data_IF_754819457111
#
_entry.id   IF_754819457111
#
_cell.length_a   1.000
_cell.length_b   1.000
_cell.length_c   1.000
_cell.angle_alpha   90.00
_cell.angle_beta   90.00
_cell.angle_gamma   90.00
#
_symmetry.space_group_name_H-M   'P 1'
#
loop_
_entity.id
_entity.type
_entity.pdbx_description
1 polymer ?
#
# COMPACT_ATOMS: atom_id res chain seq x y z
N UNK A 1 -14.81 37.04 -22.00
CA UNK A 1 -13.50 36.32 -21.26
C UNK A 1 -13.74 35.19 -19.87
N UNK A 2 -13.94 33.96 -19.97
CA UNK A 2 -14.25 33.26 -19.21
C UNK A 2 -13.75 33.19 -18.22
N UNK A 3 -13.35 33.12 -16.92
CA UNK A 3 -12.24 32.63 -15.82
C UNK A 3 -12.02 31.62 -16.04
N UNK A 4 -11.01 30.60 -16.31
CA UNK A 4 -10.75 29.34 -16.09
C UNK A 4 -10.48 29.27 -14.28
N UNK A 5 -10.88 28.22 -13.66
CA UNK A 5 -10.51 28.20 -12.12
C UNK A 5 -9.40 27.46 -12.54
N UNK A 6 -8.14 28.39 -12.12
CA UNK A 6 -6.78 27.47 -11.90
C UNK A 6 -7.05 26.90 -11.16
N UNK A 7 -6.60 25.11 -10.86
CA UNK A 7 -6.66 24.29 -10.70
C UNK A 7 -5.33 24.16 -9.70
N UNK A 8 -5.37 24.88 -8.53
CA UNK A 8 -4.36 24.95 -7.65
C UNK A 8 -4.10 23.80 -7.43
N UNK A 9 -2.79 23.01 -7.74
CA UNK A 9 -2.38 21.35 -7.31
C UNK A 9 -2.25 21.81 -6.22
N UNK A 10 -3.33 21.28 -5.25
CA UNK A 10 -3.02 20.81 -3.41
C UNK A 10 -2.24 20.06 -4.11
N UNK A 11 -0.94 19.57 -3.49
CA UNK A 11 0.08 18.61 -3.52
C UNK A 11 -0.10 18.03 -2.60
N UNK A 12 -1.44 17.10 -3.22
CA UNK A 12 -2.03 15.72 -2.86
C UNK A 12 -0.84 14.39 -3.30
N UNK A 13 -0.33 14.41 -2.07
CA UNK A 13 1.05 13.19 -1.76
C UNK A 13 0.05 11.67 -2.59
N UNK A 14 0.81 11.33 -3.95
CA UNK A 14 -0.22 10.44 -4.33
C UNK A 14 0.65 9.43 -4.03
N UNK A 15 -0.17 8.61 -2.61
CA UNK A 15 -0.18 7.96 -1.50
C UNK A 15 0.39 6.28 -2.38
N UNK A 16 -0.52 6.04 -3.41
CA UNK A 16 -0.34 5.20 -4.33
C UNK A 16 1.54 5.34 -5.50
N UNK A 17 1.79 6.68 -5.26
CA UNK A 17 3.07 6.69 -6.25
C UNK A 17 4.55 6.91 -5.26
N UNK A 18 4.10 7.08 -3.93
CA UNK A 18 4.62 7.06 -2.66
C UNK A 18 5.15 5.28 -2.36
N UNK A 19 4.37 4.81 -2.34
CA UNK A 19 4.05 3.29 -1.99
C UNK A 19 4.68 2.13 -3.16
N UNK A 20 4.45 2.62 -4.00
CA UNK A 20 5.00 1.79 -5.54
C UNK A 20 6.61 1.34 -5.32
N UNK A 21 7.81 2.39 -5.15
CA UNK A 21 8.96 1.73 -5.04
C UNK A 21 9.27 0.47 -3.72
N UNK A 22 8.45 0.82 -2.95
CA UNK A 22 8.85 -0.01 -1.87
C UNK A 22 7.66 -1.47 -2.13
N UNK A 23 6.86 -1.42 -3.07
CA UNK A 23 5.93 -2.43 -3.66
C UNK A 23 6.54 -4.34 -3.57
N UNK A 24 7.52 -4.26 -3.90
CA UNK A 24 8.44 -5.23 -4.33
C UNK A 24 9.43 -5.81 -2.63
N UNK A 25 9.10 -4.83 -1.93
CA UNK A 25 9.39 -5.38 -0.71
C UNK A 25 8.46 -5.37 0.31
N UNK A 26 7.32 -4.84 0.01
CA UNK A 26 6.10 -5.07 1.05
C UNK A 26 5.44 -5.93 0.65
N UNK A 27 5.32 -6.78 -0.34
CA UNK A 27 4.63 -7.92 -1.16
C UNK A 27 5.48 -8.97 -0.33
N UNK A 28 6.36 -9.37 -0.44
CA UNK A 28 6.86 -10.79 0.16
C UNK A 28 6.86 -10.37 1.98
N UNK A 29 7.41 -9.13 2.41
CA UNK A 29 7.09 -9.07 3.97
C UNK A 29 5.80 -9.46 4.46
N UNK A 30 4.59 -8.94 3.49
CA UNK A 30 3.17 -8.80 4.11
C UNK A 30 2.79 -10.20 3.54
N UNK A 31 3.51 -10.82 2.79
CA UNK A 31 2.61 -12.25 1.80
C UNK A 31 3.52 -13.37 3.20
N UNK A 32 4.68 -13.08 3.82
CA UNK A 32 5.19 -14.24 5.13
C UNK A 32 4.86 -13.83 6.18
N UNK A 33 4.45 -12.50 6.68
CA UNK A 33 3.47 -12.49 7.73
C UNK A 33 2.11 -13.42 7.88
N UNK A 34 1.34 -13.29 6.67
CA UNK A 34 0.11 -13.58 6.07
C UNK A 34 0.57 -15.29 6.12
N UNK A 35 1.66 -16.11 5.61
CA UNK A 35 1.70 -17.36 5.75
C UNK A 35 2.29 -17.92 7.00
N UNK A 36 3.11 -17.08 7.80
CA UNK A 36 3.04 -16.92 9.87
C UNK A 36 2.17 -17.09 10.10
N UNK A 37 1.30 -16.71 10.24
CA UNK A 37 -0.01 -16.47 10.71
C UNK A 37 -0.65 -17.65 10.45
N UNK A 38 -0.87 -18.22 9.38
CA UNK A 38 -1.40 -19.15 8.66
C UNK A 38 -0.73 -20.66 9.21
N UNK A 39 0.37 -20.58 9.23
CA UNK A 39 1.17 -21.60 10.15
C UNK A 39 0.74 -21.82 11.34
N UNK A 40 1.25 -20.71 11.89
CA UNK A 40 0.73 -20.48 13.27
C UNK A 40 -0.65 -21.11 13.46
N UNK A 41 -1.78 -20.81 13.30
CA UNK A 41 -3.42 -21.00 13.23
C UNK A 41 -2.94 -22.12 12.92
N UNK A 42 -2.62 -23.35 12.21
CA UNK A 42 -2.66 -24.71 11.78
C UNK A 42 -1.93 -25.61 12.85
N UNK A 43 -0.51 -25.01 13.39
CA UNK A 43 0.18 -25.58 14.73
C UNK A 43 -1.04 -25.69 15.92
N UNK A 44 -1.87 -24.62 15.82
CA UNK A 44 -2.34 -24.62 17.67
C UNK A 44 -3.99 -25.16 17.26
N UNK A 45 -4.53 -24.58 16.30
CA UNK A 45 -5.97 -25.72 16.15
C UNK A 45 -5.81 -26.41 15.75
N UNK A 46 -5.16 -27.58 15.43
CA UNK A 46 -4.93 -28.71 14.85
C UNK A 46 -5.38 -29.77 16.43
#
# INVERSE_FOLDING_TARGET
MAQQPQHTPEQTEDVVESITPLMPIVLPIAGGVLMFLLAFIAVFMA
#
